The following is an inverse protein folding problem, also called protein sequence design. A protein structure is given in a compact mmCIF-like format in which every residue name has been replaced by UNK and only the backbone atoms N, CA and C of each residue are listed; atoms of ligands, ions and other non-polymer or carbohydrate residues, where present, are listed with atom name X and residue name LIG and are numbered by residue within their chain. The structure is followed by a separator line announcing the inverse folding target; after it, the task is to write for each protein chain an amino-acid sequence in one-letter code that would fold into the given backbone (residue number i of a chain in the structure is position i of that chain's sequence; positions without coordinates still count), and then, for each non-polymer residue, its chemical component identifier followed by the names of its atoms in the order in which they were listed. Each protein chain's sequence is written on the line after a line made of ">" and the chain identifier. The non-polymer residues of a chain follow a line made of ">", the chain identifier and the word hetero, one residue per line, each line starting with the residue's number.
data_IF_681815738551
#
_entry.id   IF_681815738551
#
_cell.length_a   1.000
_cell.length_b   1.000
_cell.length_c   1.000
_cell.angle_alpha   90.00
_cell.angle_beta   90.00
_cell.angle_gamma   90.00
#
_symmetry.space_group_name_H-M   'P 1'
#
loop_
_entity.id
_entity.type
_entity.pdbx_description
1 polymer ?
#
# COMPACT_ATOMS: atom_id res chain seq x y z
N UNK A 1 1.68 120.29 26.63
CA UNK A 1 1.83 119.70 26.64
C UNK A 1 1.52 118.51 27.02
N UNK A 2 0.91 118.67 27.74
CA UNK A 2 0.38 118.14 28.48
C UNK A 2 -0.67 116.82 27.33
N UNK A 3 -1.20 117.48 26.84
CA UNK A 3 -1.80 116.89 26.12
C UNK A 3 -1.37 116.21 25.08
N UNK A 4 -0.56 116.27 24.95
CA UNK A 4 0.12 115.59 24.14
C UNK A 4 0.90 114.65 24.51
N UNK A 5 1.29 114.56 25.78
CA UNK A 5 1.71 113.35 26.62
C UNK A 5 0.97 112.73 26.78
N UNK A 6 -0.19 112.78 27.30
CA UNK A 6 -1.71 111.81 27.57
C UNK A 6 -2.05 111.12 26.55
N UNK A 7 -2.32 111.84 25.37
CA UNK A 7 -2.98 110.82 24.17
C UNK A 7 -1.63 109.94 23.66
N UNK A 8 -0.39 110.24 23.80
CA UNK A 8 0.85 109.63 23.20
C UNK A 8 0.78 108.20 24.40
N UNK A 9 0.55 108.39 25.50
CA UNK A 9 0.82 107.55 27.00
C UNK A 9 -0.53 106.50 26.62
N UNK A 10 -2.01 106.90 26.02
CA UNK A 10 -2.92 106.37 25.68
C UNK A 10 -2.97 104.88 24.97
N UNK A 11 -1.97 105.81 23.42
CA UNK A 11 -1.58 105.41 22.04
C UNK A 11 -0.40 104.02 22.65
N UNK A 12 0.07 104.37 23.23
CA UNK A 12 0.63 103.38 23.67
C UNK A 12 0.50 102.23 24.67
N UNK A 13 -0.37 102.34 25.49
CA UNK A 13 -0.84 101.60 25.88
C UNK A 13 -1.77 100.79 25.59
N UNK A 14 -2.55 101.07 24.27
CA UNK A 14 -3.49 100.46 23.08
C UNK A 14 -2.60 99.93 22.68
N UNK A 15 -1.13 100.17 22.16
CA UNK A 15 -0.46 99.03 20.92
C UNK A 15 0.01 98.53 22.08
N UNK A 16 0.44 98.42 23.36
CA UNK A 16 0.50 97.21 24.48
C UNK A 16 -0.41 96.32 24.85
N UNK A 17 -1.43 96.63 25.13
CA UNK A 17 -2.26 95.59 25.32
C UNK A 17 -2.54 94.96 23.63
N UNK A 18 -2.53 95.27 22.93
CA UNK A 18 -2.87 95.19 21.47
C UNK A 18 -1.69 94.22 21.34
N UNK A 19 -0.58 94.32 21.48
CA UNK A 19 0.42 93.04 20.94
C UNK A 19 0.57 92.33 22.30
N UNK A 20 0.09 92.48 23.71
CA UNK A 20 -0.40 91.36 24.77
C UNK A 20 -1.44 90.67 24.32
N UNK A 21 -1.80 91.03 23.63
CA UNK A 21 -3.34 89.81 22.75
C UNK A 21 -2.95 89.32 21.90
N UNK A 22 -1.40 89.35 21.07
CA UNK A 22 -1.31 88.94 19.99
C UNK A 22 -0.36 87.90 20.38
N UNK A 23 0.75 88.20 21.33
CA UNK A 23 1.10 86.79 22.38
C UNK A 23 0.57 86.08 22.36
N UNK A 24 -0.94 86.71 23.70
CA UNK A 24 -1.52 85.41 24.11
C UNK A 24 -2.31 84.28 23.13
N UNK A 25 -2.69 85.25 22.19
CA UNK A 25 -2.84 83.86 20.79
C UNK A 25 -1.79 83.38 20.25
N UNK A 26 -0.39 83.58 19.65
CA UNK A 26 0.28 82.81 20.13
C UNK A 26 0.51 82.06 20.70
N UNK A 27 0.87 82.07 21.82
CA UNK A 27 0.75 81.48 23.19
C UNK A 27 -0.09 79.74 22.61
N UNK A 28 -1.12 80.69 22.80
CA UNK A 28 -2.31 79.86 23.07
C UNK A 28 -1.86 78.89 21.59
N UNK A 29 -2.14 79.36 20.29
CA UNK A 29 -1.58 78.72 19.26
C UNK A 29 -0.46 77.82 19.36
N UNK A 30 0.49 77.91 20.27
CA UNK A 30 2.02 77.14 20.21
C UNK A 30 1.60 76.15 21.16
N UNK A 31 0.60 76.37 21.98
CA UNK A 31 0.21 75.12 22.93
C UNK A 31 -0.46 73.81 22.27
N UNK A 32 -1.44 74.65 21.15
CA UNK A 32 -2.32 73.77 20.45
C UNK A 32 -1.50 72.87 19.26
N UNK A 33 -0.09 73.54 18.77
CA UNK A 33 0.29 73.11 18.12
C UNK A 33 0.98 71.80 18.75
N UNK A 34 1.76 71.75 19.54
CA UNK A 34 2.31 71.20 20.98
C UNK A 34 1.45 69.52 20.84
N UNK A 35 0.23 69.92 21.35
CA UNK A 35 -0.66 68.67 21.52
C UNK A 35 -1.25 67.97 20.43
N UNK A 36 -0.97 68.98 19.37
CA UNK A 36 -1.02 68.07 17.96
C UNK A 36 0.08 67.28 17.20
N UNK A 37 1.04 68.13 17.69
CA UNK A 37 2.16 67.26 17.33
C UNK A 37 2.69 65.82 18.54
N UNK A 38 2.08 65.95 19.38
CA UNK A 38 2.14 64.89 20.30
C UNK A 38 0.91 63.74 20.05
N UNK A 39 0.04 64.38 19.59
CA UNK A 39 -1.43 63.42 19.17
C UNK A 39 -0.56 62.40 17.71
N UNK A 40 0.07 63.62 16.50
CA UNK A 40 0.68 63.20 15.75
C UNK A 40 1.51 62.14 16.13
N UNK A 41 2.23 61.89 16.91
CA UNK A 41 3.59 61.62 17.13
C UNK A 41 2.81 60.14 17.79
N UNK A 42 1.84 59.79 18.74
CA UNK A 42 1.20 58.82 19.24
C UNK A 42 0.50 57.82 17.93
N UNK A 43 0.19 58.81 16.95
CA UNK A 43 -0.42 58.27 15.86
C UNK A 43 0.29 57.31 15.11
N UNK A 44 1.40 58.24 14.79
CA UNK A 44 2.67 57.10 13.59
C UNK A 44 3.18 56.06 14.27
N UNK A 45 3.46 55.95 15.64
CA UNK A 45 3.54 55.18 16.59
C UNK A 45 2.53 53.81 16.26
N UNK A 46 1.28 53.98 16.82
CA UNK A 46 0.39 53.10 16.36
C UNK A 46 0.39 52.65 15.17
N UNK A 47 0.67 53.38 13.89
CA UNK A 47 0.50 52.98 12.59
C UNK A 47 1.98 51.96 12.63
N UNK A 48 3.15 52.62 13.19
CA UNK A 48 4.26 51.57 13.28
C UNK A 48 3.68 49.96 14.06
N UNK A 49 3.50 50.35 14.30
CA UNK A 49 2.85 48.86 15.61
C UNK A 49 1.91 48.06 14.67
N UNK A 50 1.17 48.81 14.08
CA UNK A 50 0.03 47.96 13.30
C UNK A 50 1.19 47.34 11.99
N UNK A 51 2.00 48.02 11.37
CA UNK A 51 2.73 47.45 10.46
C UNK A 51 3.60 46.24 11.05
N UNK A 52 4.07 46.33 11.92
CA UNK A 52 4.47 45.10 12.54
C UNK A 52 3.30 43.77 12.70
N UNK A 53 2.56 44.08 13.09
CA UNK A 53 1.42 42.70 13.41
C UNK A 53 1.00 42.54 11.78
N UNK A 54 1.00 43.38 10.83
CA UNK A 54 0.82 42.77 9.35
C UNK A 54 2.07 42.19 9.05
N UNK A 55 3.50 42.60 9.02
CA UNK A 55 4.39 42.08 8.78
C UNK A 55 4.19 40.49 9.44
N UNK A 56 3.99 40.01 10.50
CA UNK A 56 4.17 38.70 11.18
C UNK A 56 2.67 38.32 10.40
N UNK A 57 1.54 38.87 10.44
CA UNK A 57 0.78 37.49 9.92
C UNK A 57 0.94 37.17 8.62
N UNK A 58 1.61 38.58 7.40
CA UNK A 58 2.03 37.42 6.04
C UNK A 58 2.94 36.45 6.24
N UNK A 59 3.99 36.90 7.19
CA UNK A 59 4.96 35.98 7.27
C UNK A 59 3.94 34.51 8.12
N UNK A 60 2.98 34.37 8.75
CA UNK A 60 2.21 33.37 9.07
C UNK A 60 1.70 32.76 8.08
N UNK A 61 0.75 33.69 7.22
CA UNK A 61 0.60 32.89 5.60
C UNK A 61 1.47 32.31 5.16
N UNK A 62 2.51 32.83 4.57
CA UNK A 62 3.36 32.39 3.72
C UNK A 62 4.01 31.20 4.59
N UNK A 63 4.03 30.76 5.53
CA UNK A 63 4.49 29.07 6.31
C UNK A 63 2.75 28.63 5.98
N UNK A 64 1.98 29.03 6.12
CA UNK A 64 0.70 28.04 5.95
C UNK A 64 0.55 27.72 4.60
N UNK A 65 0.32 28.73 3.24
CA UNK A 65 0.84 28.13 2.38
C UNK A 65 1.67 27.34 1.64
N UNK A 66 2.83 27.46 2.60
CA UNK A 66 3.89 26.03 1.86
C UNK A 66 3.88 24.99 2.38
N UNK A 67 2.87 24.86 3.71
CA UNK A 67 2.08 23.77 4.29
C UNK A 67 0.74 23.14 3.56
N UNK A 68 0.32 24.19 3.18
CA UNK A 68 -0.50 23.83 1.52
C UNK A 68 -0.30 23.10 0.65
N UNK A 69 0.83 23.60 0.04
CA UNK A 69 1.28 23.27 -1.19
C UNK A 69 1.75 21.35 -1.00
N UNK A 70 2.31 21.53 -0.01
CA UNK A 70 3.00 20.38 0.76
C UNK A 70 2.20 19.02 0.63
N UNK A 71 1.06 19.51 1.31
CA UNK A 71 -0.56 18.67 1.38
C UNK A 71 -0.30 18.41 0.25
N UNK A 72 -0.75 18.99 -0.47
CA UNK A 72 -1.09 19.03 -1.95
C UNK A 72 -0.60 18.15 -2.86
N UNK A 73 0.66 18.26 -2.71
CA UNK A 73 2.00 17.17 -3.29
C UNK A 73 1.22 15.64 -2.86
N UNK A 74 1.31 15.93 -0.97
CA UNK A 74 1.34 14.11 -1.07
C UNK A 74 -0.30 13.96 -1.15
N UNK A 75 -1.58 14.62 -1.36
CA UNK A 75 -2.77 14.15 -2.02
C UNK A 75 -2.55 13.64 -3.77
N UNK A 76 -1.67 14.34 -4.10
CA UNK A 76 -1.90 13.84 -5.74
C UNK A 76 -0.90 12.27 -6.27
N UNK A 77 -0.12 12.26 -5.13
CA UNK A 77 0.79 11.79 -5.21
C UNK A 77 -0.22 10.43 -4.87
N UNK A 78 -0.75 10.18 -3.37
CA UNK A 78 -1.55 9.39 -3.22
C UNK A 78 -2.90 8.61 -4.12
N UNK A 79 -3.40 10.17 -4.74
CA UNK A 79 -4.16 10.16 -6.02
C UNK A 79 -3.97 8.61 -6.85
N UNK A 80 -2.67 9.42 -7.55
CA UNK A 80 -1.98 8.59 -8.32
C UNK A 80 -1.98 7.29 -8.30
N UNK A 81 -1.59 6.45 -6.82
CA UNK A 81 -0.86 5.48 -6.17
C UNK A 81 -2.36 4.43 -6.31
N UNK A 82 -3.92 5.41 -5.57
CA UNK A 82 -5.08 4.94 -6.11
C UNK A 82 -5.56 4.36 -7.20
N UNK A 83 -5.28 5.03 -8.11
CA UNK A 83 -5.40 4.67 -9.54
C UNK A 83 -5.12 3.56 -9.87
N UNK A 84 -3.94 3.49 -9.78
CA UNK A 84 -2.92 2.13 -10.08
C UNK A 84 -4.06 0.94 -9.41
N UNK A 85 -4.51 1.31 -8.14
CA UNK A 85 -4.87 0.44 -7.14
C UNK A 85 -6.18 -0.38 -7.98
N UNK A 86 -7.29 1.16 -8.12
CA UNK A 86 -8.50 0.83 -9.14
C UNK A 86 -7.85 -0.55 -10.43
N UNK A 87 -7.10 0.27 -10.77
CA UNK A 87 -6.63 -0.64 -12.18
C UNK A 87 -6.64 -2.11 -11.98
N UNK A 88 -5.88 -2.52 -10.65
CA UNK A 88 -6.00 -3.91 -10.67
C UNK A 88 -6.70 -4.35 -10.13
N UNK A 89 -7.54 -3.45 -8.87
CA UNK A 89 -9.12 -4.23 -8.54
C UNK A 89 -9.66 -4.52 -9.95
N UNK A 90 -10.09 -3.88 -11.18
CA UNK A 90 -10.75 -4.02 -12.29
C UNK A 90 -10.32 -5.65 -13.16
N UNK A 91 -8.74 -5.54 -13.48
CA UNK A 91 -8.26 -6.63 -13.21
C UNK A 91 -8.50 -8.04 -12.63
N UNK A 92 -8.23 -7.78 -11.63
CA UNK A 92 -8.90 -9.07 -10.73
C UNK A 92 -10.31 -9.26 -10.81
N UNK A 93 -11.41 -8.36 -11.14
CA UNK A 93 -12.78 -8.47 -11.02
C UNK A 93 -12.92 -9.18 -12.13
N UNK A 94 -12.48 -8.68 -13.67
CA UNK A 94 -12.34 -9.27 -14.69
C UNK A 94 -12.26 -11.04 -14.83
N UNK A 95 -11.14 -11.02 -14.32
CA UNK A 95 -10.79 -12.27 -13.68
C UNK A 95 -11.74 -13.26 -13.41
N UNK A 96 -11.92 -13.06 -12.09
CA UNK A 96 -13.06 -13.62 -11.34
C UNK A 96 -14.22 -13.71 -12.26
N UNK A 97 -14.50 -13.07 -12.59
CA UNK A 97 -15.79 -12.80 -13.89
C UNK A 97 -15.78 -14.41 -14.73
N UNK A 98 -14.45 -14.08 -15.58
CA UNK A 98 -14.09 -14.81 -16.63
C UNK A 98 -14.72 -16.24 -15.96
N UNK A 99 -13.95 -17.06 -14.82
CA UNK A 99 -13.86 -17.82 -13.99
C UNK A 99 -14.89 -18.13 -13.60
N UNK A 100 -16.09 -17.29 -13.21
CA UNK A 100 -17.59 -17.97 -12.75
C UNK A 100 -18.30 -18.10 -13.71
N UNK A 101 -18.11 -17.23 -14.86
CA UNK A 101 -19.01 -17.39 -16.50
C UNK A 101 -18.66 -18.87 -17.14
N UNK A 102 -17.10 -19.40 -17.52
CA UNK A 102 -16.44 -20.73 -17.17
C UNK A 102 -17.64 -22.01 -16.43
N UNK A 103 -17.59 -21.42 -14.90
CA UNK A 103 -18.06 -22.30 -13.77
C UNK A 103 -19.52 -22.68 -14.15
N UNK A 104 -20.20 -21.64 -14.31
CA UNK A 104 -21.31 -21.56 -14.96
C UNK A 104 -22.45 -21.97 -15.85
N UNK A 105 -21.12 -22.21 -17.27
CA UNK A 105 -21.68 -22.91 -18.48
C UNK A 105 -21.37 -24.38 -18.36
N UNK A 106 -20.41 -25.13 -17.56
CA UNK A 106 -19.95 -25.82 -16.95
C UNK A 106 -18.79 -26.51 -17.99
N UNK A 107 -17.98 -25.99 -17.89
CA UNK A 107 -16.60 -24.90 -18.62
C UNK A 107 -15.58 -26.92 -18.32
N UNK A 108 -15.18 -27.13 -19.63
CA UNK A 108 -14.18 -28.04 -19.39
C UNK A 108 -12.80 -27.81 -18.75
N UNK A 109 -12.61 -26.67 -18.82
CA UNK A 109 -10.92 -26.18 -18.20
C UNK A 109 -11.44 -26.15 -17.00
N UNK A 110 -12.72 -25.74 -15.84
CA UNK A 110 -12.49 -25.70 -14.94
C UNK A 110 -12.72 -27.33 -13.90
N UNK A 111 -13.36 -28.13 -14.52
CA UNK A 111 -13.58 -29.47 -14.67
C UNK A 111 -11.93 -30.11 -14.61
N UNK A 112 -11.55 -29.63 -15.91
CA UNK A 112 -9.92 -30.49 -16.03
C UNK A 112 -9.10 -30.17 -14.58
N UNK A 113 -9.16 -28.47 -14.26
CA UNK A 113 -8.63 -27.56 -13.25
C UNK A 113 -8.42 -28.55 -12.04
N UNK A 114 -9.90 -29.02 -11.87
CA UNK A 114 -10.62 -29.86 -10.29
C UNK A 114 -10.27 -31.08 -10.29
N UNK A 115 -10.10 -31.52 -11.43
CA UNK A 115 -9.64 -33.21 -11.65
C UNK A 115 -7.94 -33.38 -11.27
N UNK A 116 -7.07 -32.26 -12.17
CA UNK A 116 -5.85 -31.88 -11.70
C UNK A 116 -5.76 -31.79 -10.29
N UNK A 117 -6.21 -30.79 -9.55
CA UNK A 117 -6.08 -30.13 -8.34
C UNK A 117 -6.18 -31.46 -7.57
N UNK A 118 -7.16 -32.46 -7.81
CA UNK A 118 -8.07 -33.68 -6.52
C UNK A 118 -6.74 -34.73 -6.81
N UNK A 119 -5.99 -35.03 -8.23
CA UNK A 119 -5.11 -36.11 -8.16
C UNK A 119 -3.66 -35.49 -7.45
N UNK A 120 -3.49 -33.98 -7.49
CA UNK A 120 -2.33 -33.37 -6.68
C UNK A 120 -2.24 -33.73 -5.32
N UNK A 121 -3.57 -33.35 -4.73
CA UNK A 121 -3.93 -33.41 -3.14
C UNK A 121 -3.77 -34.71 -2.58
N UNK A 122 -4.38 -36.28 -3.14
CA UNK A 122 -4.15 -37.26 -3.34
C UNK A 122 -2.45 -37.50 -3.07
N UNK A 123 -1.89 -37.55 -4.23
CA UNK A 123 -0.35 -37.62 -4.56
C UNK A 123 0.71 -37.52 -2.87
N UNK A 124 0.14 -35.63 -3.00
CA UNK A 124 0.64 -34.94 -1.69
C UNK A 124 0.42 -35.38 -0.07
N UNK A 125 -1.03 -35.88 -0.27
CA UNK A 125 -1.23 -36.34 1.17
C UNK A 125 -0.45 -37.82 1.67
N UNK A 126 -0.36 -38.81 0.17
CA UNK A 126 0.57 -39.73 0.19
C UNK A 126 1.60 -39.75 0.54
N UNK A 127 2.14 -38.68 0.28
CA UNK A 127 3.94 -38.12 0.62
C UNK A 127 4.03 -37.79 2.49
N UNK A 128 3.04 -37.36 2.86
CA UNK A 128 2.61 -36.67 4.66
C UNK A 128 2.55 -38.23 5.01
N UNK A 129 1.66 -38.77 4.43
CA UNK A 129 1.28 -40.44 5.40
C UNK A 129 2.44 -41.38 4.94
N UNK A 130 3.43 -41.19 3.79
CA UNK A 130 4.23 -42.14 3.93
C UNK A 130 5.28 -41.57 5.31
N UNK A 131 5.56 -40.19 5.09
CA UNK A 131 6.39 -39.92 5.87
C UNK A 131 6.41 -40.02 7.64
N UNK A 132 5.14 -40.00 7.82
CA UNK A 132 4.29 -40.31 8.88
C UNK A 132 4.28 -41.94 9.38
N UNK A 133 4.54 -42.43 8.68
CA UNK A 133 4.48 -44.33 8.39
C UNK A 133 6.00 -44.71 9.05
N UNK A 134 7.15 -43.34 8.72
CA UNK A 134 8.50 -43.65 8.88
C UNK A 134 8.65 -43.09 10.04
N UNK A 135 7.71 -42.88 10.79
CA UNK A 135 8.18 -42.12 11.98
C UNK A 135 8.41 -40.54 12.03
N UNK A 136 8.22 -39.59 11.49
CA UNK A 136 8.42 -38.72 11.24
C UNK A 136 6.96 -37.71 11.67
N UNK A 137 7.26 -36.61 12.68
CA UNK A 137 6.05 -36.23 12.89
C UNK A 137 5.76 -34.80 11.88
N UNK A 138 4.76 -35.00 11.29
CA UNK A 138 4.09 -34.25 9.64
C UNK A 138 3.66 -32.82 10.60
N UNK A 139 2.97 -33.30 11.73
CA UNK A 139 2.39 -31.85 12.09
C UNK A 139 3.33 -30.78 13.12
N UNK A 140 4.13 -31.39 13.50
CA UNK A 140 5.16 -30.56 13.71
C UNK A 140 5.12 -28.33 13.41
N UNK A 141 5.07 -27.53 13.97
CA UNK A 141 4.48 -26.36 14.01
C UNK A 141 5.45 -25.68 14.94
N UNK A 142 7.05 -26.12 14.69
CA UNK A 142 7.48 -25.31 15.54
C UNK A 142 8.68 -24.77 14.49
N UNK A 143 8.55 -23.46 13.90
CA UNK A 143 9.25 -22.77 12.73
C UNK A 143 10.63 -22.73 13.17
N UNK A 144 11.65 -22.98 13.05
CA UNK A 144 13.07 -22.89 13.52
C UNK A 144 13.47 -22.29 12.47
N UNK A 145 13.73 -20.70 12.72
CA UNK A 145 14.21 -20.17 12.02
C UNK A 145 15.49 -20.24 11.31
N UNK A 146 16.21 -20.53 9.75
CA UNK A 146 17.52 -20.48 9.26
C UNK A 146 17.67 -19.18 9.42
N UNK A 147 18.99 -19.37 10.33
CA UNK A 147 20.05 -17.88 10.55
C UNK A 147 20.53 -17.59 9.03
N UNK A 148 20.32 -16.15 9.26
CA UNK A 148 20.47 -15.16 7.99
C UNK A 148 19.88 -15.64 6.90
N UNK A 149 18.85 -16.21 6.99
CA UNK A 149 17.49 -15.84 5.76
C UNK A 149 16.65 -14.80 5.61
N UNK A 150 16.64 -14.29 4.48
CA UNK A 150 16.20 -13.16 4.17
C UNK A 150 15.54 -12.87 2.77
N UNK A 151 14.52 -13.13 2.97
CA UNK A 151 12.90 -12.79 3.93
C UNK A 151 13.35 -14.82 4.20
N UNK A 152 12.48 -13.96 5.73
CA UNK A 152 12.85 -15.38 6.29
C UNK A 152 12.23 -16.78 5.96
N UNK A 153 12.94 -17.83 6.51
CA UNK A 153 13.10 -19.40 6.29
C UNK A 153 13.03 -19.90 7.38
N UNK A 154 12.32 -20.86 7.06
CA UNK A 154 12.21 -22.11 8.40
C UNK A 154 12.45 -23.41 8.38
N UNK A 155 12.87 -24.45 9.56
CA UNK A 155 12.87 -25.77 9.34
C UNK A 155 11.78 -26.38 10.05
N UNK A 156 10.98 -27.37 10.20
CA UNK A 156 10.13 -28.50 10.82
C UNK A 156 10.77 -29.88 11.15
N UNK A 157 9.98 -30.78 11.24
CA UNK A 157 10.46 -31.58 11.91
C UNK A 157 10.47 -32.87 10.50
N UNK A 158 9.49 -32.11 9.56
CA UNK A 158 9.26 -33.12 8.24
C UNK A 158 10.25 -32.29 7.16
N UNK A 159 10.06 -31.20 7.00
CA UNK A 159 10.77 -30.43 5.94
C UNK A 159 11.50 -31.58 4.99
N UNK A 160 12.69 -31.43 5.96
CA UNK A 160 13.80 -32.68 5.41
C UNK A 160 13.36 -34.03 4.48
N UNK A 161 12.37 -34.60 5.32
CA UNK A 161 12.04 -35.87 4.73
C UNK A 161 11.13 -35.90 3.46
N UNK A 162 10.52 -34.83 3.30
CA UNK A 162 9.64 -34.89 2.16
C UNK A 162 10.24 -33.48 1.22
N UNK A 163 11.47 -32.77 1.24
CA UNK A 163 11.46 -31.67 0.14
C UNK A 163 12.13 -32.40 -1.01
N UNK A 164 12.58 -33.43 -1.46
CA UNK A 164 12.79 -33.87 -2.70
C UNK A 164 11.87 -34.32 -3.11
N UNK A 165 10.91 -35.57 -2.46
CA UNK A 165 9.65 -36.08 -3.39
C UNK A 165 8.79 -35.38 -3.55
N UNK A 166 8.75 -34.06 -2.59
CA UNK A 166 7.75 -33.55 -3.10
C UNK A 166 7.62 -31.78 -3.89
N UNK A 167 9.38 -31.75 -4.18
CA UNK A 167 9.52 -30.92 -4.86
C UNK A 167 9.76 -31.11 -6.59
N UNK A 168 10.25 -32.66 -6.58
CA UNK A 168 9.82 -33.35 -7.84
C UNK A 168 7.93 -33.52 -8.12
N UNK A 169 7.05 -33.98 -6.64
CA UNK A 169 5.33 -34.08 -7.13
C UNK A 169 5.16 -32.29 -7.95
N UNK A 170 5.97 -31.26 -7.11
CA UNK A 170 5.59 -29.81 -7.17
C UNK A 170 5.58 -29.24 -8.60
N UNK A 171 7.00 -29.73 -9.31
CA UNK A 171 7.17 -29.90 -10.87
C UNK A 171 6.31 -30.36 -11.94
N UNK A 172 6.39 -31.72 -11.80
CA UNK A 172 5.56 -32.41 -11.94
C UNK A 172 3.85 -31.80 -12.47
N UNK A 173 3.33 -31.89 -11.74
CA UNK A 173 1.78 -31.20 -11.93
C UNK A 173 2.29 -29.64 -12.33
N UNK A 174 3.32 -29.00 -12.14
CA UNK A 174 3.09 -27.49 -12.58
C UNK A 174 3.44 -27.89 -14.02
N UNK A 175 4.26 -28.91 -14.67
CA UNK A 175 4.29 -29.13 -16.05
C UNK A 175 3.19 -29.43 -16.58
N UNK A 176 2.39 -30.00 -16.02
CA UNK A 176 1.15 -30.75 -16.47
C UNK A 176 0.15 -30.02 -16.42
N UNK A 177 -0.13 -28.96 -15.72
CA UNK A 177 -1.25 -28.13 -15.77
C UNK A 177 -1.15 -26.62 -16.66
N UNK A 178 -1.36 -26.51 -17.31
CA UNK A 178 -0.99 -25.60 -19.14
C UNK A 178 -1.34 -24.17 -18.24
N UNK A 179 -0.19 -23.28 -17.82
CA UNK A 179 -0.85 -21.94 -17.58
C UNK A 179 0.21 -21.69 -16.25
N UNK A 180 -0.23 -23.13 -15.69
CA UNK A 180 0.43 -23.03 -14.09
C UNK A 180 1.52 -21.62 -14.13
N UNK A 181 1.69 -21.55 -13.29
CA UNK A 181 2.68 -20.18 -12.66
C UNK A 181 3.44 -20.57 -11.66
N UNK A 182 2.94 -21.51 -10.49
CA UNK A 182 3.49 -22.52 -9.84
C UNK A 182 2.51 -23.40 -8.66
N UNK A 183 3.11 -24.03 -8.16
CA UNK A 183 2.08 -25.27 -7.47
C UNK A 183 3.21 -25.23 -5.91
N UNK A 184 2.24 -25.61 -4.80
CA UNK A 184 2.91 -25.80 -3.74
C UNK A 184 2.40 -26.08 -2.79
N UNK A 185 2.32 -26.71 -1.82
CA UNK A 185 1.80 -27.38 -0.77
C UNK A 185 2.05 -26.69 0.39
N UNK A 186 1.02 -25.91 1.40
CA UNK A 186 1.38 -25.53 2.62
C UNK A 186 0.46 -26.20 3.75
N UNK A 187 1.30 -26.08 4.98
CA UNK A 187 0.49 -26.55 6.25
C UNK A 187 -0.63 -25.27 6.29
N UNK A 188 -1.31 -25.45 6.88
CA UNK A 188 -2.29 -24.65 8.04
C UNK A 188 -1.76 -23.40 8.66
N UNK A 189 -0.78 -23.33 8.72
CA UNK A 189 -0.36 -21.88 9.09
C UNK A 189 0.27 -21.54 7.53
N UNK A 190 0.27 -21.91 7.43
CA UNK A 190 0.82 -21.21 5.34
C UNK A 190 2.39 -21.73 5.05
N UNK A 191 3.10 -22.38 6.10
CA UNK A 191 4.49 -23.11 5.81
C UNK A 191 4.98 -23.60 4.70
N UNK A 192 5.49 -23.40 3.61
CA UNK A 192 5.75 -24.39 2.54
C UNK A 192 6.95 -25.26 2.18
N UNK A 193 7.09 -26.53 2.84
CA UNK A 193 8.12 -27.37 3.48
C UNK A 193 9.61 -27.10 2.26
N UNK A 194 8.51 -27.45 0.95
CA UNK A 194 9.33 -27.22 -0.18
C UNK A 194 8.94 -26.34 -1.55
N UNK A 195 9.07 -26.18 -2.32
CA UNK A 195 8.47 -25.22 -3.71
C UNK A 195 8.91 -25.94 -5.31
N UNK A 196 8.32 -25.21 -6.07
CA UNK A 196 8.59 -25.65 -7.54
C UNK A 196 10.30 -25.20 -7.66
N UNK A 197 11.14 -26.33 -8.50
CA UNK A 197 12.84 -26.21 -8.31
C UNK A 197 13.42 -24.57 -8.90
N UNK A 198 12.09 -23.94 -9.38
CA UNK A 198 11.99 -22.90 -10.37
C UNK A 198 12.26 -21.58 -9.52
N UNK A 199 12.01 -21.89 -8.07
CA UNK A 199 11.59 -21.03 -6.78
C UNK A 199 12.48 -21.47 -5.70
N UNK A 200 13.10 -22.57 -5.84
CA UNK A 200 14.16 -22.89 -5.00
C UNK A 200 15.34 -22.59 -4.76
N UNK A 201 16.28 -21.58 -5.63
CA UNK A 201 16.85 -21.70 -5.84
C UNK A 201 17.90 -21.15 -4.58
N UNK A 202 19.45 -21.75 -4.64
CA UNK A 202 20.10 -20.93 -3.67
C UNK A 202 20.17 -19.31 -3.35
N UNK A 203 20.27 -19.26 -2.27
CA UNK A 203 19.90 -17.54 -1.85
C UNK A 203 21.08 -16.54 -2.44
N UNK A 204 20.87 -15.31 -2.84
CA UNK A 204 21.94 -14.65 -3.45
C UNK A 204 22.70 -13.80 -2.39
N UNK A 205 21.66 -13.34 -1.44
CA UNK A 205 22.08 -12.23 -0.58
C UNK A 205 21.54 -11.31 -0.42
N UNK A 206 20.73 -11.00 -1.65
CA UNK A 206 20.11 -9.74 -2.08
C UNK A 206 18.52 -9.74 -1.88
N UNK A 207 17.73 -9.36 -0.46
CA UNK A 207 16.62 -9.85 -0.41
C UNK A 207 15.09 -9.21 -1.24
N UNK A 208 15.90 -8.20 -2.42
CA UNK A 208 15.10 -7.86 -3.58
C UNK A 208 14.79 -9.18 -4.77
N UNK A 209 16.11 -9.63 -4.47
CA UNK A 209 16.27 -10.68 -6.01
C UNK A 209 15.44 -12.21 -5.48
N UNK A 210 16.01 -12.35 -3.44
CA UNK A 210 15.42 -13.78 -3.19
C UNK A 210 14.09 -13.88 -2.89
N UNK A 211 13.51 -12.41 -2.46
CA UNK A 211 12.12 -12.18 -2.70
C UNK A 211 11.38 -13.18 -3.61
N UNK A 212 11.95 -13.38 -4.72
CA UNK A 212 11.15 -14.25 -5.97
C UNK A 212 11.69 -15.64 -6.30
N UNK A 213 12.75 -15.66 -5.66
CA UNK A 213 13.85 -16.87 -6.09
C UNK A 213 13.85 -17.76 -5.03
N UNK A 214 13.52 -17.38 -4.11
CA UNK A 214 13.90 -18.26 -2.98
C UNK A 214 12.59 -18.51 -2.06
N UNK A 215 11.49 -19.16 -2.27
CA UNK A 215 10.51 -19.43 -1.65
C UNK A 215 9.93 -20.42 -1.21
N UNK A 216 10.89 -21.29 -1.14
CA UNK A 216 11.10 -22.68 -0.55
C UNK A 216 11.32 -22.17 1.53
N UNK A 217 11.04 -23.21 2.51
CA UNK A 217 10.52 -22.89 3.49
C UNK A 217 10.56 -21.63 4.29
N UNK A 218 9.09 -21.34 4.01
CA UNK A 218 8.90 -19.79 3.67
C UNK A 218 7.48 -19.90 4.14
N UNK A 219 6.91 -19.12 4.90
CA UNK A 219 5.37 -18.97 5.52
C UNK A 219 4.67 -18.00 4.80
N UNK A 220 3.53 -18.26 4.01
CA UNK A 220 3.21 -17.31 3.37
C UNK A 220 1.77 -17.20 4.18
N UNK A 221 1.66 -15.94 5.01
CA UNK A 221 0.66 -15.46 6.10
C UNK A 221 0.22 -14.13 5.83
N UNK A 222 0.39 -13.82 4.18
CA UNK A 222 -0.49 -12.37 4.16
C UNK A 222 -1.70 -12.86 4.03
N UNK A 223 -3.07 -12.17 4.08
CA UNK A 223 -4.55 -12.64 4.42
C UNK A 223 -4.65 -13.52 3.17
N UNK A 224 -4.44 -13.67 1.91
CA UNK A 224 -5.06 -14.51 1.08
C UNK A 224 -4.24 -16.08 1.21
N UNK A 225 -2.76 -15.64 1.39
CA UNK A 225 -2.06 -17.01 1.56
C UNK A 225 -2.68 -17.67 2.73
N UNK A 226 -2.78 -17.00 3.87
CA UNK A 226 -3.62 -17.56 5.30
C UNK A 226 -5.05 -18.50 4.84
N UNK A 227 -5.61 -17.81 4.14
CA UNK A 227 -7.10 -18.28 3.87
C UNK A 227 -6.99 -19.13 3.43
N UNK A 228 -6.39 -19.63 1.93
CA UNK A 228 -6.01 -20.36 1.55
C UNK A 228 -5.54 -21.85 1.75
N UNK A 229 -4.58 -21.18 2.88
CA UNK A 229 -3.70 -22.55 3.63
C UNK A 229 -5.21 -23.16 4.92
N UNK A 230 -5.67 -22.26 5.46
CA UNK A 230 -6.46 -22.91 6.14
C UNK A 230 -8.38 -22.99 5.88
N UNK A 231 -8.14 -23.52 4.54
CA UNK A 231 -9.55 -23.47 3.71
C UNK A 231 -9.12 -25.53 4.60
N UNK A 232 -10.86 -25.26 5.49
CA UNK A 232 -11.29 -26.81 5.09
C UNK A 232 -12.47 -27.53 4.66
N UNK A 233 -12.76 -26.48 3.77
CA UNK A 233 -14.20 -26.56 2.97
C UNK A 233 -14.03 -27.30 1.78
N UNK A 234 -14.54 -27.20 0.34
CA UNK A 234 -14.29 -27.45 -0.91
C UNK A 234 -13.12 -26.80 -1.50
N UNK A 235 -12.53 -26.77 -2.57
CA UNK A 235 -12.18 -26.20 -3.52
C UNK A 235 -12.51 -24.37 -3.15
N UNK A 236 -11.42 -23.37 -2.98
CA UNK A 236 -11.35 -22.31 -2.62
C UNK A 236 -10.78 -21.77 -3.90
N UNK A 237 -11.11 -20.93 -4.78
CA UNK A 237 -10.54 -20.22 -5.73
C UNK A 237 -10.49 -18.26 -5.32
N UNK A 238 -8.91 -18.07 -5.63
CA UNK A 238 -8.94 -16.68 -5.23
C UNK A 238 -8.19 -15.89 -6.25
N UNK A 239 -8.41 -14.78 -6.49
CA UNK A 239 -7.73 -13.74 -7.34
C UNK A 239 -6.86 -12.81 -7.19
N UNK A 240 -5.60 -12.70 -6.91
CA UNK A 240 -4.71 -11.46 -5.96
C UNK A 240 -3.71 -10.95 -6.58
N UNK A 241 -3.55 -10.34 -6.10
CA UNK A 241 -1.88 -9.66 -6.53
C UNK A 241 -0.68 -10.09 -5.79
N UNK A 242 0.31 -10.85 -6.70
CA UNK A 242 1.53 -11.03 -5.88
C UNK A 242 2.68 -10.02 -5.50
N UNK A 243 3.16 -10.14 -4.55
CA UNK A 243 4.39 -9.34 -4.02
C UNK A 243 4.99 -9.19 -5.21
N UNK A 244 5.16 -9.93 -6.25
CA UNK A 244 5.50 -9.41 -7.40
C UNK A 244 4.97 -8.09 -8.61
N UNK A 245 3.79 -8.34 -8.27
CA UNK A 245 2.90 -7.19 -8.78
C UNK A 245 1.84 -7.60 -10.07
N UNK A 246 1.88 -9.07 -9.77
CA UNK A 246 1.47 -10.15 -11.02
C UNK A 246 0.33 -10.75 -10.29
N UNK A 247 -1.01 -10.74 -11.38
CA UNK A 247 -2.16 -11.05 -10.86
C UNK A 247 -2.31 -12.82 -11.17
N UNK A 248 -3.02 -13.41 -9.95
CA UNK A 248 -2.82 -14.65 -10.15
C UNK A 248 -3.85 -15.10 -9.80
N UNK A 249 -4.73 -16.34 -10.43
CA UNK A 249 -5.61 -16.93 -10.03
C UNK A 249 -5.10 -18.27 -9.15
N UNK A 250 -5.36 -18.56 -7.82
CA UNK A 250 -5.12 -19.72 -7.32
C UNK A 250 -6.35 -20.28 -6.76
N UNK A 251 -6.21 -21.73 -6.84
CA UNK A 251 -7.19 -22.71 -6.34
C UNK A 251 -6.72 -23.71 -5.31
N UNK A 252 -6.99 -23.86 -4.38
CA UNK A 252 -6.39 -25.09 -3.31
C UNK A 252 -7.46 -26.09 -3.12
N UNK A 253 -7.49 -27.18 -2.31
CA UNK A 253 -7.74 -28.72 -1.99
C UNK A 253 -7.03 -28.34 -0.62
N UNK A 254 -8.04 -28.51 0.55
CA UNK A 254 -7.44 -28.67 1.49
C UNK A 254 -6.56 -30.75 1.98
N UNK A 255 -6.11 -30.97 2.43
CA UNK A 255 -5.11 -31.84 3.09
C UNK A 255 -5.27 -32.71 4.24
N UNK A 256 -6.04 -33.76 4.49
CA UNK A 256 -6.32 -33.97 5.62
C UNK A 256 -5.72 -35.54 5.59
N UNK A 257 -5.24 -35.82 7.02
CA UNK A 257 -4.49 -37.10 7.26
C UNK A 257 -5.29 -37.75 8.66
N UNK A 258 -6.13 -38.71 8.28
CA UNK A 258 -7.75 -39.18 8.35
C UNK A 258 -8.11 -38.36 9.02
N UNK A 259 -8.65 -37.89 10.18
CA UNK A 259 -9.90 -36.77 10.27
C UNK A 259 -8.71 -35.01 10.63
N UNK A 260 -7.99 -35.16 10.56
CA UNK A 260 -7.11 -33.92 11.30
C UNK A 260 -6.51 -33.37 9.53
N UNK A 261 -6.66 -31.55 9.48
CA UNK A 261 -6.62 -31.26 8.70
C UNK A 261 -5.24 -30.45 8.69
N UNK A 262 -4.71 -30.87 7.66
CA UNK A 262 -3.09 -30.72 7.81
C UNK A 262 -2.65 -29.55 7.39
N UNK A 263 -3.20 -29.31 5.88
CA UNK A 263 -3.24 -27.62 5.41
C UNK A 263 -3.79 -27.82 3.97
N UNK A 264 -3.09 -27.79 2.50
CA UNK A 264 -3.94 -27.16 1.42
C UNK A 264 -3.19 -27.38 0.14
N UNK A 265 -3.08 -27.93 -0.71
CA UNK A 265 -2.15 -27.77 -1.82
C UNK A 265 -3.37 -26.93 -2.88
N UNK A 266 -1.97 -26.16 -3.63
CA UNK A 266 -2.65 -24.90 -4.47
C UNK A 266 -1.79 -24.74 -5.70
N UNK A 267 -2.52 -24.16 -6.86
CA UNK A 267 -2.20 -24.03 -7.92
C UNK A 267 -2.35 -22.67 -8.07
N UNK A 268 -1.03 -21.88 -8.48
CA UNK A 268 -1.64 -20.77 -8.86
C UNK A 268 -1.78 -20.23 -10.49
N UNK A 269 -1.90 -19.40 -11.28
CA UNK A 269 -2.37 -19.50 -12.63
C UNK A 269 -2.66 -18.73 -13.17
N UNK A 270 -2.49 -18.94 -14.45
CA UNK A 270 -3.25 -17.63 -15.46
C UNK A 270 -4.43 -17.93 -16.04
N UNK A 271 -5.40 -17.93 -15.24
CA UNK A 271 -6.69 -18.83 -15.77
C UNK A 271 -7.07 -18.19 -17.28
N UNK A 272 -6.70 -17.51 -17.85
CA UNK A 272 -7.29 -16.90 -19.01
C UNK A 272 -6.42 -17.84 -20.36
N UNK A 273 -4.93 -18.05 -20.09
CA UNK A 273 -4.10 -18.83 -20.48
C UNK A 273 -4.34 -20.10 -20.52
N UNK A 274 -4.58 -20.99 -18.98
CA UNK A 274 -5.32 -22.22 -19.07
C UNK A 274 -6.36 -22.17 -19.92
N UNK A 275 -7.57 -21.98 -19.89
CA UNK A 275 -9.09 -21.81 -20.42
C UNK A 275 -8.36 -21.66 -22.31
N UNK A 276 -7.85 -20.69 -22.87
CA UNK A 276 -7.12 -20.85 -24.15
C UNK A 276 -6.42 -21.81 -24.31
N UNK A 277 -5.79 -22.26 -24.00
CA UNK A 277 -4.64 -23.44 -24.29
C UNK A 277 -5.69 -24.62 -24.68
N UNK A 278 -6.82 -24.84 -23.26
CA UNK A 278 -7.51 -26.11 -23.62
C UNK A 278 -8.37 -25.59 -24.11
N UNK A 279 -8.78 -25.12 -24.94
CA UNK A 279 -9.90 -24.50 -25.84
C UNK A 279 -8.91 -25.01 -27.69
N UNK A 280 -7.80 -24.36 -27.63
CA UNK A 280 -6.99 -24.93 -28.72
C UNK A 280 -6.61 -25.92 -28.93
N UNK A 281 -6.22 -26.85 -27.64
CA UNK A 281 -6.49 -28.66 -27.83
C UNK A 281 -7.46 -29.08 -28.23
N UNK A 282 -8.68 -28.57 -27.89
CA UNK A 282 -9.69 -28.93 -28.32
C UNK A 282 -10.43 -28.71 -29.38
N UNK A 283 -9.99 -27.19 -30.35
CA UNK A 283 -10.50 -27.16 -32.02
C UNK A 283 -9.38 -27.83 -32.29
N UNK A 284 -8.57 -28.29 -32.16
CA UNK A 284 -7.23 -29.03 -33.35
C UNK A 284 -7.86 -30.65 -33.08
N UNK A 285 -8.23 -30.84 -32.08
CA UNK A 285 -8.53 -32.67 -32.06
C UNK A 285 -9.82 -32.61 -32.82
N UNK A 286 -10.52 -31.44 -32.73
CA UNK A 286 -11.97 -31.91 -33.45
C UNK A 286 -11.78 -31.33 -35.20
N UNK A 287 -10.52 -30.91 -35.37
CA UNK A 287 -10.10 -30.55 -36.98
C UNK A 287 -9.39 -32.02 -37.31
N UNK A 288 -8.67 -32.62 -36.27
CA UNK A 288 -8.03 -33.67 -36.80
C UNK A 288 -9.13 -35.24 -37.22
N UNK A 289 -9.86 -35.31 -36.13
CA UNK A 289 -11.19 -36.28 -36.22
C UNK A 289 -12.16 -35.85 -37.68
N UNK A 290 -11.99 -34.72 -37.61
CA UNK A 290 -13.06 -34.33 -39.14
C UNK A 290 -12.13 -34.83 -40.80
N UNK A 291 -10.88 -34.72 -40.92
CA UNK A 291 -9.87 -35.21 -41.68
C UNK A 291 -10.31 -36.81 -41.81
N UNK A 292 -10.18 -38.02 -40.83
CA UNK A 292 -10.29 -38.87 -41.19
C UNK A 292 -11.29 -39.80 -41.35
#
# INVERSE_FOLDING_TARGET
>A
XXXXTQRQTGTLREDVDASGAVLDRTCGGFERFVRDFDSMNRQVSDVVQAIGEVDATNHGMSEEVGRIAALSADVLERVGSMSGEIDRIRRQTESVQEVLADMRTGGTAFDSLSESLEAFAGAAAGLLQDARRHGVDVFDRHYQRIAGSEPPRYHTAYDRAIDEPLTRLLDSVLEAVPGAIYTILVDNRGYAPAHNSRFSLAPTGDPKVDIARVRNKRIFDDPVGARLAANTGAQLFQTYSRDTGEIVNDISLPIYLGPEHWGAVRIGLDYARFQAILDGHAAGGRVAQAAG
#
